data_IF_558491068026
#
_entry.id   IF_558491068026
#
_cell.length_a   1.000
_cell.length_b   1.000
_cell.length_c   1.000
_cell.angle_alpha   90.00
_cell.angle_beta   90.00
_cell.angle_gamma   90.00
#
_symmetry.space_group_name_H-M   'P 1'
#
loop_
_entity.id
_entity.type
_entity.pdbx_description
1 polymer ?
#
# COMPACT_ATOMS: atom_id res chain seq x y z
N UNK A 1 15.24 -67.71 2.64
CA UNK A 1 14.44 -65.96 3.31
C UNK A 1 14.65 -64.72 3.04
N UNK A 2 13.86 -64.11 2.20
CA UNK A 2 14.18 -63.09 1.76
C UNK A 2 13.24 -61.54 2.32
N UNK A 3 14.62 -60.98 3.23
CA UNK A 3 13.64 -59.84 3.88
C UNK A 3 13.63 -58.60 2.50
N UNK A 4 11.94 -58.92 2.35
CA UNK A 4 11.09 -57.42 1.57
C UNK A 4 11.05 -56.16 2.05
N UNK A 5 12.29 -55.11 1.94
CA UNK A 5 12.46 -54.30 2.74
C UNK A 5 11.21 -53.36 2.33
N UNK A 6 9.94 -52.66 3.16
CA UNK A 6 9.03 -51.81 2.70
C UNK A 6 9.60 -50.15 2.43
N UNK A 7 8.92 -50.36 0.81
CA UNK A 7 8.65 -49.20 0.44
C UNK A 7 7.56 -48.11 0.77
N UNK A 8 7.83 -47.47 2.09
CA UNK A 8 6.39 -46.12 2.25
C UNK A 8 6.67 -44.94 1.24
N UNK A 9 5.77 -45.41 0.16
CA UNK A 9 5.21 -44.13 -0.78
C UNK A 9 4.79 -42.98 -0.33
N UNK A 10 5.60 -41.87 0.73
CA UNK A 10 5.42 -40.64 1.52
C UNK A 10 4.77 -39.96 0.32
N UNK A 11 3.59 -39.46 -0.08
CA UNK A 11 2.64 -38.39 -0.86
C UNK A 11 3.13 -37.04 -0.18
N UNK A 12 4.11 -36.15 -0.79
CA UNK A 12 4.64 -35.38 -0.52
C UNK A 12 3.08 -33.77 -0.93
N UNK A 13 2.72 -33.43 0.45
CA UNK A 13 1.88 -32.30 -0.19
C UNK A 13 2.55 -31.04 0.02
N UNK A 14 2.34 -30.35 -0.89
CA UNK A 14 2.97 -29.52 -0.83
C UNK A 14 1.91 -28.12 -0.43
N UNK A 15 2.40 -27.97 0.90
CA UNK A 15 1.67 -26.73 1.16
C UNK A 15 2.07 -25.37 0.74
N UNK A 16 1.37 -24.90 -0.63
CA UNK A 16 1.22 -23.43 -0.62
C UNK A 16 0.99 -22.83 0.54
N UNK A 17 1.95 -21.91 0.63
CA UNK A 17 2.38 -21.11 2.14
C UNK A 17 1.73 -19.62 1.30
N UNK A 18 0.39 -19.31 1.70
CA UNK A 18 0.05 -18.55 1.20
C UNK A 18 0.59 -17.15 2.38
N UNK A 19 1.22 -16.29 1.99
CA UNK A 19 1.58 -15.85 3.54
C UNK A 19 0.46 -14.71 3.26
N UNK A 20 0.97 -13.77 4.54
CA UNK A 20 -0.22 -12.91 5.10
C UNK A 20 -0.03 -11.73 3.85
N UNK A 21 -1.55 -11.55 3.51
CA UNK A 21 -1.64 -10.21 2.89
C UNK A 21 -1.93 -9.24 3.68
N UNK A 22 -0.88 -8.76 4.31
CA UNK A 22 -1.23 -7.39 5.26
C UNK A 22 -1.95 -6.29 4.34
N UNK A 23 -2.72 -6.04 4.95
CA UNK A 23 -3.48 -4.84 4.39
C UNK A 23 -2.67 -3.54 4.59
N UNK A 24 -2.30 -2.75 3.33
CA UNK A 24 -1.49 -1.68 3.46
C UNK A 24 -1.96 -0.55 3.94
N UNK A 25 -1.46 0.01 5.32
CA UNK A 25 -1.83 1.24 5.63
C UNK A 25 -3.09 1.11 6.83
N UNK A 26 -2.40 1.30 8.07
CA UNK A 26 -3.21 1.38 9.30
C UNK A 26 -3.85 3.07 9.52
N UNK A 27 -3.26 3.97 8.92
CA UNK A 27 -3.48 5.56 8.54
C UNK A 27 -5.27 5.85 8.70
N UNK A 28 -6.13 7.00 9.45
CA UNK A 28 -7.54 6.76 9.99
C UNK A 28 -7.57 8.29 9.69
N UNK A 29 -8.47 9.44 9.13
CA UNK A 29 -8.24 10.45 9.05
C UNK A 29 -9.77 10.61 9.10
N UNK A 30 -10.73 11.65 10.18
CA UNK A 30 -11.98 11.92 10.86
C UNK A 30 -12.11 13.15 9.93
N UNK A 31 -12.72 13.51 9.16
CA UNK A 31 -12.94 14.89 8.36
C UNK A 31 -14.57 14.43 7.28
N UNK A 32 -15.01 15.42 8.02
CA UNK A 32 -16.63 15.59 7.21
C UNK A 32 -16.64 16.10 5.87
N UNK A 33 -17.25 14.73 5.04
CA UNK A 33 -16.83 15.03 3.20
C UNK A 33 -16.93 16.30 2.87
N UNK A 34 -17.90 17.05 3.16
CA UNK A 34 -18.39 18.06 2.67
C UNK A 34 -17.06 19.19 3.27
N UNK A 35 -16.61 19.15 3.76
CA UNK A 35 -14.95 20.18 3.97
C UNK A 35 -13.56 19.63 3.23
N UNK A 36 -13.90 17.93 2.62
CA UNK A 36 -12.96 17.34 1.23
C UNK A 36 -12.54 18.38 0.00
N UNK A 37 -11.25 18.95 0.20
CA UNK A 37 -11.29 19.60 -1.43
C UNK A 37 -10.86 18.48 -2.69
N UNK A 38 -10.78 18.67 -3.53
CA UNK A 38 -10.90 18.08 -4.68
C UNK A 38 -9.31 17.25 -4.88
N UNK A 39 -9.28 15.99 -5.29
CA UNK A 39 -8.06 15.13 -5.47
C UNK A 39 -7.25 15.59 -6.05
N UNK A 40 -7.44 16.30 -6.93
CA UNK A 40 -6.61 16.70 -8.58
C UNK A 40 -6.01 18.05 -7.62
N UNK A 41 -6.52 18.53 -6.97
CA UNK A 41 -5.40 19.63 -6.02
C UNK A 41 -4.58 19.22 -5.32
N UNK A 42 -4.74 17.68 -4.72
CA UNK A 42 -3.45 17.49 -3.90
C UNK A 42 -2.30 16.65 -5.40
N UNK A 43 -3.12 16.36 -5.84
CA UNK A 43 -2.50 15.64 -7.14
C UNK A 43 -1.48 16.83 -7.80
N UNK A 44 -2.15 17.93 -7.95
CA UNK A 44 -1.56 19.15 -8.14
C UNK A 44 -0.19 19.81 -7.47
N UNK A 45 -0.79 20.00 -6.08
CA UNK A 45 0.20 20.59 -5.10
C UNK A 45 1.31 19.21 -5.06
N UNK A 46 1.62 17.81 -4.85
CA UNK A 46 2.28 17.23 -4.66
C UNK A 46 3.39 17.46 -6.40
N UNK A 47 2.82 17.35 -7.39
CA UNK A 47 3.96 17.74 -8.58
C UNK A 47 4.23 19.27 -8.04
N UNK A 48 3.95 20.11 -7.94
CA UNK A 48 4.75 21.46 -8.05
C UNK A 48 5.61 21.12 -6.51
N UNK A 49 4.98 20.61 -5.62
CA UNK A 49 6.19 20.30 -4.15
C UNK A 49 7.35 19.27 -4.65
N UNK A 50 7.11 19.05 -5.84
CA UNK A 50 8.44 18.54 -6.54
C UNK A 50 8.20 16.91 -6.62
N UNK A 51 7.28 16.09 -6.47
CA UNK A 51 7.33 14.66 -7.05
C UNK A 51 7.21 14.38 -8.16
N UNK A 52 7.69 14.06 -8.70
CA UNK A 52 8.55 12.88 -10.15
C UNK A 52 6.96 12.77 -10.33
N UNK A 53 5.81 11.46 -10.02
CA UNK A 53 5.00 11.52 -10.81
C UNK A 53 3.94 11.17 -9.52
N UNK A 54 2.45 11.50 -9.73
CA UNK A 54 1.46 11.15 -9.16
C UNK A 54 0.81 9.90 -9.93
N UNK A 55 0.19 9.02 -9.60
CA UNK A 55 -0.03 7.94 -10.03
C UNK A 55 -1.07 7.54 -10.39
N UNK A 56 -1.79 7.64 -8.76
CA UNK A 56 -3.17 7.49 -8.19
C UNK A 56 -3.83 8.76 -6.88
N UNK A 57 -4.49 9.03 -6.64
CA UNK A 57 -5.08 9.53 -5.37
C UNK A 57 -6.36 8.87 -5.19
N UNK A 58 -6.42 7.90 -4.35
CA UNK A 58 -7.79 7.01 -4.19
C UNK A 58 -8.41 7.90 -2.30
N UNK A 59 -9.16 7.00 -2.46
CA UNK A 59 -10.39 7.29 -0.73
C UNK A 59 -9.86 6.01 -0.06
N UNK A 60 -9.36 6.25 1.13
CA UNK A 60 -8.95 5.04 1.87
C UNK A 60 -8.99 5.96 3.19
N UNK A 61 -9.84 4.92 4.25
CA UNK A 61 -9.69 5.03 5.58
C UNK A 61 -10.16 6.33 6.45
N UNK A 62 -11.44 7.11 5.21
CA UNK A 62 -11.17 8.65 5.19
C UNK A 62 -9.88 9.69 5.21
N UNK A 63 -8.79 9.03 4.41
CA UNK A 63 -8.17 10.06 3.91
C UNK A 63 -8.05 10.15 2.22
N UNK A 64 -6.67 10.79 1.69
CA UNK A 64 -6.70 10.66 0.54
C UNK A 64 -4.89 9.54 0.39
N UNK A 65 -5.34 8.33 -0.17
CA UNK A 65 -4.15 7.72 -0.03
C UNK A 65 -3.53 7.55 -1.80
N UNK A 66 -2.22 8.46 -1.43
CA UNK A 66 -1.36 8.76 -2.92
C UNK A 66 -0.13 7.76 -3.17
N UNK A 67 -0.61 6.79 -4.73
CA UNK A 67 0.48 6.18 -5.13
C UNK A 67 1.03 6.85 -6.42
N UNK A 68 2.85 7.20 -5.92
CA UNK A 68 3.48 7.48 -6.79
C UNK A 68 5.08 7.63 -7.22
N UNK A 69 5.69 8.71 -7.02
CA UNK A 69 7.13 8.86 -6.95
C UNK A 69 7.27 9.45 -6.66
N UNK A 70 8.02 9.87 -5.31
CA UNK A 70 8.44 10.83 -4.61
C UNK A 70 9.45 11.95 -5.36
N UNK A 71 10.01 13.05 -4.76
CA UNK A 71 11.07 13.99 -5.65
C UNK A 71 12.44 13.09 -5.78
N UNK A 72 12.69 12.08 -4.72
CA UNK A 72 13.60 11.34 -5.26
C UNK A 72 13.84 10.54 -6.04
N UNK A 73 12.57 10.15 -6.89
CA UNK A 73 11.93 9.31 -7.94
C UNK A 73 11.96 7.75 -7.00
N UNK A 74 11.83 7.77 -5.68
CA UNK A 74 11.19 6.48 -5.39
C UNK A 74 9.89 6.03 -5.15
N UNK A 75 9.32 5.00 -5.25
CA UNK A 75 7.78 4.21 -4.81
C UNK A 75 7.72 5.22 -3.78
N UNK A 76 6.02 5.62 -3.78
CA UNK A 76 5.69 6.62 -2.59
C UNK A 76 4.65 5.78 -2.31
N UNK A 77 3.92 5.95 -1.03
CA UNK A 77 2.46 5.64 -0.91
C UNK A 77 1.89 6.07 0.47
N UNK A 78 1.45 7.38 0.48
CA UNK A 78 1.18 8.32 1.36
C UNK A 78 -0.06 8.94 1.39
N UNK A 79 -0.57 8.84 2.69
CA UNK A 79 -1.93 9.36 3.09
C UNK A 79 -2.03 10.88 3.62
N UNK A 80 -2.84 11.32 2.99
CA UNK A 80 -3.07 12.80 3.39
C UNK A 80 -4.34 12.92 3.95
N UNK A 81 -4.43 14.25 4.95
CA UNK A 81 -5.76 14.78 5.48
C UNK A 81 -6.33 15.27 3.68
N UNK A 82 -7.53 15.09 3.84
CA UNK A 82 -8.35 15.50 2.55
C UNK A 82 -8.91 16.64 2.68
N UNK A 83 -9.09 17.84 3.91
CA UNK A 83 -8.56 18.87 4.12
C UNK A 83 -7.44 19.64 4.45
N UNK A 84 -6.63 19.71 4.56
CA UNK A 84 -5.57 20.08 4.66
C UNK A 84 -4.18 20.07 3.67
N UNK A 85 -4.67 18.21 3.18
CA UNK A 85 -3.35 17.97 2.42
C UNK A 85 -2.13 17.78 3.21
N UNK A 86 -2.27 17.82 4.28
CA UNK A 86 -0.87 17.11 5.36
C UNK A 86 -0.73 15.51 5.19
N UNK A 87 0.74 15.42 5.31
CA UNK A 87 0.92 14.18 5.56
C UNK A 87 0.40 13.38 6.80
N UNK A 88 -0.31 12.42 6.75
CA UNK A 88 -0.58 11.35 8.02
C UNK A 88 0.42 10.57 8.33
N UNK A 89 0.65 9.59 6.93
CA UNK A 89 1.55 8.43 7.04
C UNK A 89 2.12 8.21 6.03
N UNK A 90 3.14 7.12 5.94
CA UNK A 90 3.64 6.35 4.34
C UNK A 90 3.76 5.35 4.72
N UNK A 91 3.55 4.35 3.76
CA UNK A 91 4.08 2.86 3.99
C UNK A 91 4.86 2.72 3.07
N UNK A 92 5.85 2.21 4.53
CA UNK A 92 7.19 1.34 4.60
C UNK A 92 7.28 0.58 2.85
N UNK A 93 7.94 1.16 1.96
CA UNK A 93 8.22 0.42 0.99
C UNK A 93 9.29 -0.68 1.00
N UNK A 94 9.16 -1.53 0.32
CA UNK A 94 10.14 -2.80 0.09
C UNK A 94 11.30 -1.83 -0.54
N UNK A 95 12.47 -2.12 -0.38
CA UNK A 95 13.97 -1.41 -1.30
C UNK A 95 14.04 -1.86 -2.31
#
# INVERSE_FOLDING_TARGET
MTKITVLLTTLAAALMASGPALAHGEFKCDVPQAEWRKQMDLQRKLLDDGWKKVRQVKVDNGCYEVYGFDETGKRAEVYFNPKTFEKVGAVKQPD
#
